data_IF_926546667902
#
_entry.id   IF_926546667902
#
_cell.length_a   1.000
_cell.length_b   1.000
_cell.length_c   1.000
_cell.angle_alpha   90.00
_cell.angle_beta   90.00
_cell.angle_gamma   90.00
#
_symmetry.space_group_name_H-M   'P 1'
#
loop_
_entity.id
_entity.type
_entity.pdbx_description
1 polymer ?
#
# COMPACT_ATOMS: atom_id res chain seq x y z
N UNK A 1 -0.63 -55.03 -17.60
CA UNK A 1 0.20 -53.83 -17.87
C UNK A 1 -0.76 -52.68 -17.46
N UNK A 2 -0.38 -52.20 -16.74
CA UNK A 2 -0.88 -50.73 -16.59
C UNK A 2 0.11 -49.42 -16.81
N UNK A 3 -0.40 -48.49 -17.85
CA UNK A 3 0.62 -47.00 -18.05
C UNK A 3 0.67 -46.23 -16.87
N UNK A 4 1.64 -45.96 -16.98
CA UNK A 4 2.03 -44.67 -15.63
C UNK A 4 2.11 -43.61 -16.12
N UNK A 5 1.56 -42.78 -15.58
CA UNK A 5 1.33 -40.91 -15.78
C UNK A 5 2.21 -40.63 -15.11
N UNK A 6 2.78 -40.05 -15.50
CA UNK A 6 4.42 -39.27 -15.03
C UNK A 6 3.65 -37.49 -14.22
N UNK A 7 4.04 -37.49 -13.46
CA UNK A 7 3.79 -36.26 -11.90
C UNK A 7 4.33 -34.90 -12.73
N UNK A 8 3.38 -33.76 -12.74
CA UNK A 8 3.69 -32.75 -13.40
C UNK A 8 4.67 -31.89 -12.16
N UNK A 9 5.70 -32.00 -12.67
CA UNK A 9 6.97 -30.73 -11.91
C UNK A 9 6.93 -29.93 -11.65
N UNK A 10 5.61 -29.06 -12.61
CA UNK A 10 5.63 -27.22 -12.53
C UNK A 10 5.26 -26.91 -10.91
N UNK A 11 5.03 -27.57 -10.20
CA UNK A 11 3.74 -26.95 -9.00
C UNK A 11 4.81 -26.02 -7.84
N UNK A 12 5.44 -26.85 -7.88
CA UNK A 12 7.07 -26.48 -6.52
C UNK A 12 7.41 -25.45 -6.91
N UNK A 13 8.26 -25.04 -7.99
CA UNK A 13 8.67 -23.93 -8.42
C UNK A 13 8.05 -22.26 -8.27
N UNK A 14 6.31 -22.59 -8.77
CA UNK A 14 6.01 -21.31 -8.40
C UNK A 14 5.47 -20.68 -7.03
N UNK A 15 5.29 -22.07 -5.90
CA UNK A 15 5.04 -21.67 -4.70
C UNK A 15 6.27 -21.07 -4.05
N UNK A 16 7.30 -21.49 -3.96
CA UNK A 16 8.83 -20.79 -3.60
C UNK A 16 9.40 -19.55 -4.04
N UNK A 17 8.93 -19.38 -5.51
CA UNK A 17 8.90 -17.88 -5.73
C UNK A 17 8.26 -17.33 -5.34
N UNK A 18 6.86 -17.37 -5.09
CA UNK A 18 5.81 -16.14 -4.32
C UNK A 18 6.11 -16.10 -2.80
N UNK A 19 6.85 -17.18 -2.22
CA UNK A 19 7.32 -16.79 -0.42
C UNK A 19 8.30 -16.02 -0.66
N UNK A 20 9.68 -15.99 -1.45
CA UNK A 20 10.21 -15.06 -1.10
C UNK A 20 9.98 -13.69 -1.95
N UNK A 21 9.29 -13.77 -2.35
CA UNK A 21 8.71 -12.05 -2.56
C UNK A 21 8.00 -11.78 -1.43
N UNK A 22 7.52 -12.25 -0.51
CA UNK A 22 6.32 -11.67 0.29
C UNK A 22 7.72 -11.20 1.39
N UNK A 23 8.07 -12.33 1.75
CA UNK A 23 9.80 -12.01 2.79
C UNK A 23 10.39 -10.70 2.43
N UNK A 24 9.94 -10.20 1.07
CA UNK A 24 10.84 -9.40 0.68
C UNK A 24 9.98 -7.79 1.00
N UNK A 25 8.98 -8.21 0.85
CA UNK A 25 8.19 -6.57 1.12
C UNK A 25 7.94 -6.63 3.17
N UNK A 26 7.96 -7.55 3.63
CA UNK A 26 7.72 -7.26 4.99
C UNK A 26 8.75 -6.84 5.45
N UNK A 27 10.27 -6.75 5.09
CA UNK A 27 11.62 -6.29 5.49
C UNK A 27 11.67 -5.12 4.69
N UNK A 28 10.62 -4.53 4.38
CA UNK A 28 10.88 -2.78 3.63
C UNK A 28 10.55 -1.72 4.52
N UNK A 29 11.43 -1.06 5.37
CA UNK A 29 10.68 0.17 5.91
C UNK A 29 9.94 1.43 5.30
N UNK A 30 8.76 1.70 6.22
CA UNK A 30 7.73 2.43 4.98
C UNK A 30 8.64 3.58 4.65
N UNK A 31 8.47 3.62 3.47
CA UNK A 31 9.34 5.29 3.15
C UNK A 31 8.74 6.55 3.40
N UNK A 32 9.55 6.81 4.17
CA UNK A 32 8.84 8.50 4.72
C UNK A 32 8.58 9.61 3.35
N UNK A 33 7.52 10.25 3.32
CA UNK A 33 7.32 10.88 1.87
C UNK A 33 7.18 12.65 2.82
N UNK A 34 7.76 13.17 3.64
CA UNK A 34 7.65 14.10 4.32
C UNK A 34 8.61 14.98 3.66
N UNK A 35 9.55 14.83 3.47
CA UNK A 35 10.66 15.60 3.20
C UNK A 35 10.74 16.13 1.71
N UNK A 36 9.84 15.96 0.75
CA UNK A 36 9.98 16.36 -0.29
C UNK A 36 8.74 17.68 -0.78
N UNK A 37 8.31 18.25 0.41
CA UNK A 37 7.87 19.52 0.47
C UNK A 37 8.97 20.52 0.44
N UNK A 38 10.20 20.37 1.46
CA UNK A 38 11.18 21.32 1.59
C UNK A 38 11.81 21.50 0.47
N UNK A 39 11.91 20.32 -0.49
CA UNK A 39 13.12 20.74 -1.76
C UNK A 39 12.37 21.49 -3.11
N UNK A 40 11.22 20.96 -3.17
CA UNK A 40 10.07 22.00 -4.47
C UNK A 40 9.82 23.23 -4.07
N UNK A 41 9.79 23.22 -2.68
CA UNK A 41 10.09 25.71 -2.44
C UNK A 41 11.51 25.78 -2.75
N UNK A 42 12.51 24.90 -2.34
CA UNK A 42 13.98 25.03 -2.67
C UNK A 42 14.47 25.13 -4.27
N UNK A 43 13.27 24.65 -5.03
CA UNK A 43 13.28 24.20 -6.83
C UNK A 43 12.83 25.16 -7.20
N UNK A 44 11.87 25.75 -6.70
CA UNK A 44 10.93 27.49 -7.08
C UNK A 44 11.57 28.80 -6.85
N UNK A 45 12.26 28.79 -5.45
CA UNK A 45 13.06 29.74 -5.54
C UNK A 45 14.37 29.94 -6.46
N UNK A 46 14.54 28.61 -6.60
CA UNK A 46 16.17 28.64 -7.60
C UNK A 46 15.65 28.82 -9.56
N UNK A 47 14.65 28.70 -9.37
CA UNK A 47 14.20 28.82 -10.33
C UNK A 47 13.54 30.66 -10.92
N UNK A 48 13.03 30.75 -9.99
CA UNK A 48 12.75 32.39 -10.15
C UNK A 48 14.19 32.75 -9.93
N UNK A 49 15.08 32.97 -9.28
CA UNK A 49 16.49 33.73 -9.09
C UNK A 49 17.12 33.24 -10.41
N UNK A 50 16.67 32.00 -11.30
CA UNK A 50 17.48 31.94 -12.41
C UNK A 50 16.57 32.92 -14.16
N UNK A 51 15.93 33.06 -13.77
CA UNK A 51 14.60 33.63 -14.89
C UNK A 51 14.67 35.59 -14.39
N UNK A 52 15.11 36.24 -13.55
CA UNK A 52 15.26 37.33 -12.87
C UNK A 52 17.24 37.56 -13.83
N UNK A 53 17.73 36.28 -13.20
CA UNK A 53 19.28 37.01 -13.50
C UNK A 53 19.42 36.84 -15.31
N UNK A 54 18.66 35.52 -15.66
CA UNK A 54 18.51 36.30 -17.83
C UNK A 54 17.76 37.44 -17.81
N UNK A 55 16.18 37.90 -17.08
CA UNK A 55 16.04 38.95 -17.49
C UNK A 55 17.29 40.25 -17.66
N UNK A 56 18.04 39.96 -16.62
CA UNK A 56 18.68 41.73 -16.11
C UNK A 56 19.92 41.63 -16.99
N UNK A 57 19.73 40.39 -17.86
CA UNK A 57 21.49 40.38 -19.08
C UNK A 57 20.79 40.50 -20.47
N UNK A 58 19.24 41.04 -20.66
CA UNK A 58 19.25 41.21 -22.33
C UNK A 58 19.10 42.81 -22.32
N UNK A 59 19.87 43.80 -21.01
CA UNK A 59 19.49 44.86 -21.32
C UNK A 59 21.08 45.84 -21.18
N UNK A 60 21.62 45.49 -22.32
CA UNK A 60 22.88 45.86 -22.33
C UNK A 60 24.34 45.22 -23.53
N UNK A 61 23.12 45.26 -24.80
CA UNK A 61 23.73 45.70 -26.27
C UNK A 61 23.23 47.27 -26.72
N UNK A 62 23.93 47.74 -26.13
CA UNK A 62 23.82 49.33 -26.65
C UNK A 62 25.35 49.45 -27.86
N UNK A 63 24.72 50.43 -29.05
CA UNK A 63 25.19 50.53 -29.96
C UNK A 63 26.64 51.43 -29.71
N UNK A 64 27.87 51.10 -30.35
CA UNK A 64 29.13 51.83 -30.58
C UNK A 64 29.70 51.50 -31.73
N UNK A 65 29.98 52.04 -32.80
CA UNK A 65 30.16 53.49 -33.22
C UNK A 65 30.52 53.01 -34.54
N UNK A 66 29.49 53.69 -36.31
CA UNK A 66 30.37 53.68 -36.89
C UNK A 66 31.02 54.92 -36.77
N UNK A 67 32.32 55.00 -36.67
CA UNK A 67 33.81 55.82 -37.40
C UNK A 67 33.23 56.45 -38.90
N UNK A 68 32.98 57.46 -38.93
CA UNK A 68 33.24 58.18 -39.97
C UNK A 68 34.82 58.33 -39.86
N UNK A 69 35.30 57.65 -41.28
CA UNK A 69 36.76 58.07 -41.71
C UNK A 69 36.65 59.04 -42.69
N UNK A 70 36.96 60.75 -42.29
CA UNK A 70 37.43 61.66 -42.96
C UNK A 70 38.30 61.21 -44.29
N UNK A 71 37.74 61.16 -45.48
CA UNK A 71 39.35 60.71 -46.32
C UNK A 71 40.44 62.09 -46.55
N UNK A 72 41.23 62.52 -45.65
CA UNK A 72 42.46 63.10 -46.04
C UNK A 72 43.05 62.93 -47.17
N UNK A 73 43.02 63.33 -48.58
CA UNK A 73 43.07 63.16 -49.59
C UNK A 73 45.03 64.17 -49.76
N UNK A 74 45.76 63.40 -48.74
CA UNK A 74 47.25 63.24 -48.91
C UNK A 74 47.86 62.62 -49.95
N UNK A 75 47.92 62.62 -51.09
CA UNK A 75 49.08 62.38 -52.10
C UNK A 75 50.28 61.93 -52.11
N UNK A 76 50.63 61.14 -51.75
CA UNK A 76 52.03 60.67 -51.21
C UNK A 76 51.83 59.49 -51.61
N UNK A 77 53.33 59.32 -52.48
CA UNK A 77 53.82 58.44 -53.70
C UNK A 77 53.87 56.84 -52.64
N UNK A 78 52.54 56.31 -52.29
CA UNK A 78 53.22 55.44 -51.45
C UNK A 78 53.26 53.76 -52.26
N UNK A 79 54.56 53.64 -51.37
CA UNK A 79 55.40 52.26 -52.23
C UNK A 79 54.81 50.91 -51.99
N UNK A 80 54.87 50.53 -53.66
CA UNK A 80 53.77 49.92 -54.27
C UNK A 80 53.86 48.22 -53.38
N UNK A 81 54.61 48.02 -51.89
CA UNK A 81 54.83 47.16 -51.03
C UNK A 81 53.64 47.34 -50.31
N UNK A 82 53.18 48.50 -49.63
CA UNK A 82 52.08 48.72 -49.04
C UNK A 82 50.74 48.55 -49.44
N UNK A 83 50.83 49.23 -50.54
CA UNK A 83 49.33 48.90 -51.45
C UNK A 83 49.52 47.29 -51.69
N UNK A 84 50.29 46.64 -52.02
CA UNK A 84 50.43 45.09 -51.95
C UNK A 84 50.24 44.47 -51.14
N UNK A 85 50.49 44.85 -49.84
CA UNK A 85 50.16 44.19 -48.33
C UNK A 85 48.68 44.44 -47.46
N UNK A 86 48.06 45.65 -48.06
CA UNK A 86 46.95 45.74 -47.87
C UNK A 86 45.61 45.71 -48.99
N UNK A 87 46.02 44.66 -50.06
CA UNK A 87 45.51 44.26 -50.95
C UNK A 87 45.41 42.72 -50.33
N UNK A 88 46.63 42.32 -50.38
CA UNK A 88 46.66 40.59 -49.39
C UNK A 88 45.65 40.27 -47.98
N UNK A 89 45.90 41.56 -47.42
CA UNK A 89 45.33 41.61 -45.83
C UNK A 89 43.37 41.60 -46.32
N UNK A 90 43.39 42.68 -47.18
CA UNK A 90 41.82 42.53 -47.55
C UNK A 90 41.73 41.23 -48.04
N UNK A 91 42.08 40.89 -49.01
CA UNK A 91 41.72 39.25 -49.58
C UNK A 91 41.96 38.31 -48.62
N UNK A 92 42.78 38.28 -46.96
CA UNK A 92 42.77 37.12 -46.29
C UNK A 92 41.70 37.50 -45.20
N UNK A 93 41.55 39.03 -44.92
CA UNK A 93 40.22 39.56 -43.87
C UNK A 93 38.75 39.33 -44.75
N UNK A 94 38.64 39.12 -46.06
CA UNK A 94 37.41 38.65 -47.10
C UNK A 94 37.66 37.03 -47.13
N UNK A 95 38.18 36.44 -46.98
CA UNK A 95 38.28 34.59 -46.78
C UNK A 95 37.73 34.52 -45.56
N UNK A 96 38.72 35.75 -44.86
CA UNK A 96 38.20 34.86 -43.46
C UNK A 96 36.79 35.24 -42.73
N UNK A 97 36.50 36.24 -43.19
CA UNK A 97 35.08 36.59 -43.00
C UNK A 97 34.25 35.38 -43.66
N UNK A 98 34.44 35.34 -45.04
CA UNK A 98 33.54 34.31 -45.90
C UNK A 98 33.53 33.05 -44.66
N UNK A 99 34.23 32.97 -44.51
CA UNK A 99 34.96 31.36 -43.37
C UNK A 99 33.59 31.62 -41.94
N UNK A 100 34.13 32.46 -41.02
CA UNK A 100 33.11 33.00 -40.23
C UNK A 100 32.18 32.70 -40.50
N UNK A 101 30.92 33.79 -41.52
CA UNK A 101 30.23 33.98 -41.64
C UNK A 101 28.99 32.82 -42.32
N UNK A 102 29.99 31.49 -42.54
CA UNK A 102 29.86 30.48 -43.15
C UNK A 102 29.45 29.15 -41.86
N UNK A 103 30.36 29.56 -40.95
CA UNK A 103 30.16 28.38 -39.77
C UNK A 103 28.92 29.09 -38.39
N UNK A 104 28.94 30.74 -38.96
CA UNK A 104 27.98 31.05 -37.83
C UNK A 104 26.68 30.48 -38.39
N UNK A 105 26.34 30.95 -39.70
CA UNK A 105 25.11 29.91 -40.26
C UNK A 105 24.67 28.52 -39.76
N UNK A 106 25.96 28.07 -40.09
CA UNK A 106 25.65 26.55 -39.39
C UNK A 106 25.15 26.36 -37.94
N UNK A 107 25.98 26.94 -37.16
CA UNK A 107 25.66 27.22 -35.64
C UNK A 107 24.27 27.78 -35.87
N UNK A 108 23.84 29.05 -36.36
CA UNK A 108 22.22 29.32 -36.12
C UNK A 108 21.47 28.31 -36.29
N UNK A 109 21.67 27.14 -37.54
CA UNK A 109 21.36 26.25 -37.89
C UNK A 109 20.65 25.27 -37.00
N UNK A 110 21.92 24.90 -36.21
CA UNK A 110 22.26 23.90 -34.89
C UNK A 110 21.17 24.42 -33.78
N UNK A 111 21.62 26.02 -33.68
CA UNK A 111 20.69 26.52 -32.62
C UNK A 111 19.57 26.03 -32.59
N UNK A 112 18.70 26.56 -34.03
CA UNK A 112 17.17 26.95 -33.85
C UNK A 112 16.90 25.28 -34.03
N UNK A 113 17.91 24.38 -34.73
CA UNK A 113 17.01 22.73 -34.28
C UNK A 113 16.97 21.94 -33.34
N UNK A 114 18.11 22.47 -32.00
CA UNK A 114 17.90 22.94 -30.96
C UNK A 114 17.22 23.13 -30.15
N UNK A 115 16.93 24.17 -30.25
CA UNK A 115 15.54 25.58 -29.66
C UNK A 115 14.47 24.40 -30.28
N UNK A 116 14.35 23.87 -31.02
CA UNK A 116 12.78 23.30 -31.29
C UNK A 116 12.91 22.07 -30.76
N UNK A 117 13.66 21.44 -30.54
CA UNK A 117 13.95 19.77 -29.81
C UNK A 117 13.69 20.24 -28.12
N UNK A 118 14.18 21.04 -27.68
CA UNK A 118 14.13 21.68 -26.60
C UNK A 118 12.20 22.39 -26.19
N UNK A 119 12.11 22.80 -27.24
CA UNK A 119 10.49 23.44 -27.16
C UNK A 119 9.27 21.54 -27.08
N UNK A 120 9.83 20.92 -27.85
CA UNK A 120 8.81 19.89 -27.81
C UNK A 120 9.49 18.74 -26.48
N UNK A 121 10.21 18.71 -26.23
CA UNK A 121 10.49 18.11 -24.75
C UNK A 121 10.05 18.78 -23.48
N UNK A 122 9.87 20.44 -23.55
CA UNK A 122 8.96 20.69 -22.52
C UNK A 122 7.74 20.56 -22.64
N UNK A 123 7.24 20.39 -24.15
CA UNK A 123 5.63 19.97 -24.26
C UNK A 123 5.21 18.59 -23.96
N UNK A 124 6.60 17.15 -23.96
CA UNK A 124 6.38 15.71 -23.33
C UNK A 124 6.26 15.78 -21.69
N UNK A 125 7.43 16.50 -20.96
CA UNK A 125 7.63 16.93 -20.09
C UNK A 125 6.64 16.90 -18.92
N UNK A 126 6.09 18.28 -19.81
CA UNK A 126 4.54 18.95 -19.11
C UNK A 126 3.52 17.94 -19.14
N UNK A 127 3.61 16.94 -20.44
CA UNK A 127 2.16 16.02 -20.42
C UNK A 127 2.47 14.30 -19.74
N UNK A 128 4.11 14.20 -19.67
CA UNK A 128 4.26 13.15 -18.66
C UNK A 128 3.73 13.25 -17.17
N UNK A 129 4.03 14.77 -16.67
CA UNK A 129 3.92 15.49 -15.47
C UNK A 129 2.45 15.19 -15.06
N UNK A 130 1.33 15.44 -15.97
CA UNK A 130 0.40 15.66 -16.14
C UNK A 130 -0.39 14.04 -15.74
N UNK A 131 -0.09 12.91 -16.67
CA UNK A 131 0.10 11.94 -16.12
C UNK A 131 0.44 11.52 -15.17
N UNK A 132 1.59 11.92 -14.48
CA UNK A 132 1.78 10.85 -13.38
C UNK A 132 0.77 11.73 -12.24
N UNK A 133 0.85 12.60 -11.93
CA UNK A 133 -0.68 13.43 -11.30
C UNK A 133 -1.62 12.42 -11.45
N UNK A 134 -2.35 12.23 -12.45
CA UNK A 134 -3.31 11.33 -12.83
C UNK A 134 -3.55 10.40 -12.15
N UNK A 135 -2.32 9.72 -12.60
CA UNK A 135 -2.10 8.06 -12.07
C UNK A 135 -1.53 8.00 -10.54
N UNK A 136 -0.88 9.00 -9.89
CA UNK A 136 -1.11 8.73 -8.43
C UNK A 136 -2.49 9.10 -7.92
N UNK A 137 -3.30 9.97 -8.65
CA UNK A 137 -4.73 9.87 -7.60
C UNK A 137 -5.47 8.83 -7.97
N UNK A 138 -5.77 7.97 -8.86
CA UNK A 138 -6.24 7.14 -9.90
C UNK A 138 -5.97 5.58 -8.67
N UNK A 139 -4.58 5.70 -8.50
CA UNK A 139 -4.31 4.59 -7.49
C UNK A 139 -4.49 4.60 -5.74
N UNK A 140 -4.52 6.21 -5.61
CA UNK A 140 -4.91 6.25 -3.91
C UNK A 140 -6.52 6.19 -4.52
N UNK A 141 -7.50 6.81 -5.20
CA UNK A 141 -9.07 6.15 -4.93
C UNK A 141 -9.27 4.70 -5.31
N UNK A 142 -8.12 4.15 -6.10
CA UNK A 142 -8.29 2.37 -6.51
C UNK A 142 -7.95 1.94 -5.16
N UNK A 143 -7.14 2.38 -4.60
CA UNK A 143 -6.90 1.49 -3.09
C UNK A 143 -7.61 2.01 -1.99
N UNK A 144 -7.89 2.90 -1.51
CA UNK A 144 -8.91 3.40 -0.86
C UNK A 144 -10.33 2.43 -1.26
N UNK A 145 -10.74 2.19 -2.49
CA UNK A 145 -12.25 1.06 -2.82
C UNK A 145 -11.76 0.22 -2.65
N UNK A 146 -10.65 -0.57 -3.23
CA UNK A 146 -10.01 -1.93 -2.56
C UNK A 146 -10.02 -1.91 -0.97
N UNK A 147 -9.38 -1.66 -0.29
CA UNK A 147 -9.69 -1.42 1.38
C UNK A 147 -11.12 -1.39 2.10
N UNK A 148 -11.96 -0.53 1.39
CA UNK A 148 -13.37 -0.41 1.42
C UNK A 148 -14.23 -1.99 1.06
N UNK A 149 -14.34 -2.22 0.04
CA UNK A 149 -14.42 -3.42 -0.69
C UNK A 149 -13.81 -4.51 0.28
N UNK A 150 -12.92 -4.59 0.64
CA UNK A 150 -12.28 -5.88 1.62
C UNK A 150 -12.73 -5.69 3.28
N UNK A 151 -12.81 -4.60 3.58
CA UNK A 151 -13.99 -4.54 4.88
C UNK A 151 -15.11 -4.94 4.39
N UNK A 152 -15.78 -4.60 3.71
CA UNK A 152 -17.54 -5.13 3.25
C UNK A 152 -17.27 -6.91 3.19
N UNK A 153 -16.24 -7.92 2.44
CA UNK A 153 -16.19 -8.65 2.16
C UNK A 153 -16.16 -9.34 3.59
N UNK A 154 -15.10 -9.04 4.49
CA UNK A 154 -14.92 -9.05 5.80
C UNK A 154 -16.36 -9.39 6.71
N UNK A 155 -17.14 -8.71 6.35
CA UNK A 155 -18.25 -8.26 7.06
C UNK A 155 -19.41 -9.51 6.88
N UNK A 156 -19.70 -9.39 5.42
CA UNK A 156 -19.92 -10.28 4.91
C UNK A 156 -19.99 -11.61 5.42
N UNK A 157 -18.83 -12.36 5.14
CA UNK A 157 -17.84 -13.61 5.89
C UNK A 157 -18.53 -13.44 7.52
N UNK A 158 -18.48 -12.71 7.95
CA UNK A 158 -18.59 -12.84 9.46
C UNK A 158 -20.17 -12.86 9.74
N UNK A 159 -20.47 -12.03 8.85
CA UNK A 159 -22.23 -12.08 8.49
C UNK A 159 -22.85 -13.54 8.40
N UNK A 160 -22.03 -14.54 7.69
CA UNK A 160 -22.47 -16.39 7.74
C UNK A 160 -22.54 -16.54 8.81
N UNK A 161 -21.82 -16.92 9.17
CA UNK A 161 -21.16 -17.31 10.68
C UNK A 161 -21.89 -16.71 12.10
N UNK A 162 -22.77 -15.60 12.25
CA UNK A 162 -23.85 -15.17 12.78
C UNK A 162 -24.91 -15.89 13.85
N UNK A 163 -24.92 -17.03 13.13
CA UNK A 163 -25.69 -17.83 13.81
C UNK A 163 -24.39 -19.53 14.31
N UNK A 164 -23.60 -18.87 14.27
CA UNK A 164 -22.54 -19.71 14.55
C UNK A 164 -22.03 -19.77 16.18
N UNK A 165 -21.81 -20.77 16.76
CA UNK A 165 -20.80 -20.72 17.99
C UNK A 165 -19.63 -21.85 18.13
N UNK A 166 -18.21 -21.54 18.45
CA UNK A 166 -17.11 -22.38 18.56
C UNK A 166 -17.18 -22.67 20.10
N UNK A 167 -16.65 -24.29 20.07
CA UNK A 167 -16.57 -24.56 21.79
C UNK A 167 -15.45 -25.01 21.53
N UNK A 168 -14.49 -24.27 22.50
CA UNK A 168 -13.13 -24.88 22.58
C UNK A 168 -12.79 -25.85 23.59
N UNK A 169 -11.40 -26.41 23.63
CA UNK A 169 -10.96 -27.14 24.54
C UNK A 169 -11.72 -28.39 24.96
N UNK A 170 -12.29 -28.91 24.11
CA UNK A 170 -13.46 -30.29 24.13
C UNK A 170 -12.28 -31.36 23.40
N UNK A 171 -11.60 -32.45 24.58
CA UNK A 171 -10.93 -33.44 24.39
C UNK A 171 -11.80 -33.73 23.27
N UNK A 172 -10.55 -35.04 21.81
CA UNK A 172 -11.59 -36.00 20.63
C UNK A 172 -11.38 -37.11 21.61
N UNK A 173 -13.02 -37.90 21.44
CA UNK A 173 -12.86 -38.98 21.85
C UNK A 173 -13.53 -40.12 20.32
N UNK A 174 -13.05 -40.96 20.49
CA UNK A 174 -13.93 -41.97 19.40
C UNK A 174 -15.36 -42.12 19.25
N UNK A 175 -16.06 -42.07 18.03
CA UNK A 175 -17.49 -42.17 17.82
C UNK A 175 -18.02 -40.91 18.45
N UNK A 176 -17.36 -39.61 19.03
CA UNK A 176 -17.79 -38.90 19.45
C UNK A 176 -19.37 -38.32 18.92
N UNK A 177 -20.63 -38.31 20.10
CA UNK A 177 -21.95 -37.11 19.83
C UNK A 177 -21.81 -35.69 19.57
N UNK A 178 -21.12 -35.85 19.16
CA UNK A 178 -21.71 -34.32 19.11
C UNK A 178 -22.97 -33.30 19.48
N UNK A 179 -23.76 -33.46 18.85
CA UNK A 179 -24.85 -33.44 18.84
C UNK A 179 -25.50 -33.47 20.54
N UNK A 180 -25.49 -34.22 21.51
CA UNK A 180 -25.50 -34.56 22.48
C UNK A 180 -24.51 -33.87 23.49
N UNK A 181 -23.37 -33.54 23.24
CA UNK A 181 -22.40 -32.60 24.01
C UNK A 181 -22.96 -31.39 23.38
N UNK A 182 -23.58 -31.01 22.59
CA UNK A 182 -24.47 -29.31 22.91
C UNK A 182 -25.38 -29.12 23.39
N UNK A 183 -26.36 -30.34 23.49
CA UNK A 183 -27.62 -30.31 23.83
C UNK A 183 -27.44 -30.51 25.77
N UNK A 184 -26.07 -31.22 25.98
CA UNK A 184 -25.88 -30.84 27.72
C UNK A 184 -25.51 -29.75 27.90
N UNK A 185 -24.45 -28.97 26.49
CA UNK A 185 -23.87 -27.80 26.87
C UNK A 185 -25.36 -26.46 27.51
N UNK A 186 -26.42 -26.76 26.65
CA UNK A 186 -27.54 -26.15 26.61
C UNK A 186 -28.10 -26.27 27.60
N UNK A 187 -28.11 -27.47 28.59
CA UNK A 187 -28.89 -27.27 29.84
C UNK A 187 -28.09 -27.42 31.17
N UNK A 188 -26.82 -27.18 30.55
CA UNK A 188 -25.25 -26.50 31.90
C UNK A 188 -25.72 -24.96 31.97
N UNK A 189 -26.10 -24.55 30.18
CA UNK A 189 -26.52 -23.11 30.73
C UNK A 189 -28.17 -22.57 30.51
N UNK A 190 -28.81 -23.48 31.32
CA UNK A 190 -30.22 -23.39 31.41
C UNK A 190 -30.75 -23.03 29.96
N UNK A 191 -30.30 -23.41 29.29
CA UNK A 191 -30.97 -23.30 27.95
C UNK A 191 -31.51 -24.41 27.11
N UNK A 192 -32.64 -24.74 26.57
CA UNK A 192 -33.69 -25.73 26.12
C UNK A 192 -32.37 -25.99 24.65
N UNK A 193 -32.07 -26.88 23.74
CA UNK A 193 -31.55 -26.70 22.70
C UNK A 193 -32.49 -28.31 21.74
N UNK A 194 -33.06 -28.18 21.24
CA UNK A 194 -33.90 -29.26 20.08
C UNK A 194 -32.57 -29.71 19.10
N UNK A 195 -32.61 -31.24 19.07
CA UNK A 195 -31.57 -31.54 17.75
C UNK A 195 -31.95 -30.73 16.57
N UNK A 196 -33.33 -30.08 15.96
CA UNK A 196 -33.83 -29.54 14.94
C UNK A 196 -33.69 -28.09 14.80
N UNK A 197 -32.55 -27.74 16.05
CA UNK A 197 -32.62 -26.53 15.78
C UNK A 197 -31.00 -26.53 15.82
N UNK A 198 -30.30 -27.43 15.43
CA UNK A 198 -28.52 -27.60 15.13
C UNK A 198 -28.96 -27.78 13.83
N UNK A 199 -28.84 -26.89 12.72
CA UNK A 199 -28.41 -27.07 11.39
C UNK A 199 -27.16 -28.01 10.95
N UNK A 200 -25.91 -27.43 11.50
CA UNK A 200 -25.00 -28.10 11.20
C UNK A 200 -23.90 -28.07 12.36
N UNK A 201 -22.90 -29.49 12.17
CA UNK A 201 -21.97 -29.60 13.64
C UNK A 201 -20.51 -29.81 13.11
N UNK A 202 -20.02 -29.71 13.29
CA UNK A 202 -18.18 -30.57 12.96
C UNK A 202 -17.31 -29.61 13.82
N UNK A 203 -15.94 -30.57 13.38
CA UNK A 203 -15.27 -30.01 14.43
C UNK A 203 -13.79 -29.36 13.26
N UNK A 204 -13.68 -28.26 13.58
CA UNK A 204 -12.71 -27.62 12.60
C UNK A 204 -11.45 -27.99 12.23
N UNK A 205 -10.79 -28.09 11.28
CA UNK A 205 -9.22 -28.45 11.15
C UNK A 205 -8.60 -27.49 12.10
N UNK A 206 -7.55 -28.47 12.52
CA UNK A 206 -5.97 -27.36 13.21
C UNK A 206 -5.08 -27.67 12.30
N UNK A 207 -3.79 -26.68 12.15
CA UNK A 207 -2.73 -27.03 11.70
C UNK A 207 -1.41 -27.20 12.30
N UNK A 208 -2.06 -27.15 13.72
CA UNK A 208 -1.30 -28.25 14.91
C UNK A 208 -1.15 -29.59 14.73
N UNK A 209 -0.67 -30.55 14.67
CA UNK A 209 -1.09 -31.79 14.86
C UNK A 209 -1.91 -32.21 16.12
N UNK A 210 -1.26 -31.75 17.45
CA UNK A 210 -1.58 -32.19 18.91
C UNK A 210 -2.65 -31.07 19.03
N UNK A 211 -3.05 -29.84 18.78
CA UNK A 211 -4.03 -29.47 19.16
C UNK A 211 -5.05 -29.51 19.01
N UNK A 212 -6.06 -29.31 19.98
CA UNK A 212 -7.44 -29.79 20.09
C UNK A 212 -8.15 -29.51 19.02
N UNK A 213 -8.76 -30.11 18.19
CA UNK A 213 -9.58 -29.26 17.16
C UNK A 213 -10.67 -28.76 17.43
N UNK A 214 -11.28 -27.64 17.69
CA UNK A 214 -12.47 -26.94 17.99
C UNK A 214 -13.76 -27.11 17.53
N UNK A 215 -15.04 -27.31 18.33
CA UNK A 215 -16.32 -27.63 17.67
C UNK A 215 -16.63 -26.56 17.14
N UNK A 216 -17.43 -26.59 15.84
CA UNK A 216 -18.48 -25.56 15.03
C UNK A 216 -19.66 -25.70 15.53
N UNK A 217 -20.95 -24.96 15.87
CA UNK A 217 -22.36 -25.50 15.36
C UNK A 217 -22.90 -24.37 15.19
N UNK A 218 -23.25 -24.49 14.21
CA UNK A 218 -24.56 -24.01 13.06
C UNK A 218 -26.01 -23.92 13.66
N UNK A 219 -26.28 -23.18 14.04
CA UNK A 219 -27.84 -22.95 14.74
C UNK A 219 -28.87 -22.16 13.17
N UNK A 220 -30.18 -23.10 13.22
CA UNK A 220 -31.16 -22.95 12.50
C UNK A 220 -31.53 -21.42 12.61
N UNK A 221 -31.60 -20.49 14.22
CA UNK A 221 -32.02 -19.21 14.27
C UNK A 221 -30.78 -18.38 14.92
N UNK A 222 -30.76 -17.10 14.97
CA UNK A 222 -29.69 -16.49 15.62
C UNK A 222 -30.20 -16.23 16.95
N UNK A 223 -31.51 -16.49 17.67
CA UNK A 223 -32.08 -16.34 18.53
C UNK A 223 -31.11 -17.31 19.62
N UNK A 224 -31.35 -18.66 19.30
CA UNK A 224 -30.60 -20.28 20.28
C UNK A 224 -29.33 -19.28 20.51
N UNK A 225 -28.52 -19.41 19.20
CA UNK A 225 -26.79 -18.38 19.69
C UNK A 225 -27.39 -17.29 20.38
N UNK A 226 -27.88 -16.25 20.40
CA UNK A 226 -28.05 -15.49 21.50
C UNK A 226 -28.45 -15.47 22.66
N UNK A 227 -29.33 -16.46 22.90
CA UNK A 227 -29.17 -17.46 24.52
C UNK A 227 -28.13 -18.19 24.86
N UNK A 228 -27.31 -18.83 24.45
CA UNK A 228 -25.90 -19.77 24.41
C UNK A 228 -25.08 -18.58 24.90
N UNK A 229 -25.15 -17.39 23.91
CA UNK A 229 -23.88 -16.31 24.33
C UNK A 229 -23.95 -15.65 24.92
N UNK A 230 -25.27 -15.57 25.79
CA UNK A 230 -25.69 -14.54 26.29
C UNK A 230 -24.82 -14.93 27.92
N UNK A 231 -24.72 -16.49 28.27
CA UNK A 231 -24.79 -17.05 29.07
C UNK A 231 -23.57 -17.89 29.57
N UNK A 232 -22.72 -17.30 28.59
CA UNK A 232 -21.03 -17.76 27.94
C UNK A 232 -20.19 -18.28 29.12
N UNK A 233 -20.36 -17.24 29.70
CA UNK A 233 -19.79 -16.89 30.99
C UNK A 233 -19.79 -18.06 32.51
N UNK A 234 -20.77 -18.51 32.51
CA UNK A 234 -21.18 -20.01 33.53
C UNK A 234 -19.84 -20.61 33.11
N UNK A 235 -19.24 -21.10 33.95
CA UNK A 235 -18.18 -22.10 33.93
C UNK A 235 -18.87 -23.41 33.07
N UNK A 236 -18.28 -23.86 32.34
CA UNK A 236 -18.69 -25.30 31.80
C UNK A 236 -17.23 -26.12 31.53
N UNK A 237 -17.78 -27.16 32.13
CA UNK A 237 -16.66 -28.32 31.58
C UNK A 237 -16.88 -29.91 31.28
N UNK A 238 -15.77 -30.26 30.69
CA UNK A 238 -15.96 -31.68 30.40
C UNK A 238 -16.82 -32.79 30.98
N UNK A 239 -17.29 -32.84 32.24
CA UNK A 239 -18.25 -33.59 33.01
C UNK A 239 -19.56 -32.87 33.02
N UNK A 240 -19.84 -31.93 32.76
CA UNK A 240 -20.92 -31.23 31.91
C UNK A 240 -21.70 -31.86 30.51
N UNK A 241 -20.08 -32.33 30.09
CA UNK A 241 -20.54 -32.49 28.85
C UNK A 241 -20.64 -34.33 28.64
N UNK A 242 -20.44 -34.93 29.97
CA UNK A 242 -20.49 -36.28 30.24
C UNK A 242 -19.45 -36.87 29.57
N UNK A 243 -18.10 -36.35 29.42
CA UNK A 243 -17.04 -37.14 28.89
C UNK A 243 -15.99 -37.54 29.98
N UNK A 244 -15.62 -38.51 29.72
CA UNK A 244 -14.87 -39.33 30.73
C UNK A 244 -12.97 -38.74 31.13
N UNK A 245 -12.73 -39.09 31.82
CA UNK A 245 -11.11 -38.54 32.12
C UNK A 245 -11.09 -37.47 32.80
N UNK A 246 -10.10 -36.30 32.95
CA UNK A 246 -9.81 -35.37 33.58
C UNK A 246 -10.52 -33.95 33.51
N UNK A 247 -11.29 -33.41 34.94
CA UNK A 247 -11.89 -32.33 34.49
C UNK A 247 -11.52 -30.65 33.93
N UNK A 248 -11.84 -30.69 32.31
CA UNK A 248 -10.95 -30.02 31.65
C UNK A 248 -12.05 -28.55 31.44
N UNK A 249 -11.94 -27.50 31.63
CA UNK A 249 -13.16 -25.78 31.42
C UNK A 249 -12.68 -25.86 29.74
N UNK A 250 -14.23 -25.88 29.18
CA UNK A 250 -14.61 -25.45 27.82
C UNK A 250 -15.04 -24.16 28.11
N UNK A 251 -14.73 -23.67 26.68
CA UNK A 251 -14.94 -22.45 26.33
C UNK A 251 -15.98 -22.41 25.10
N UNK A 252 -16.83 -21.17 25.41
CA UNK A 252 -18.08 -20.89 24.40
C UNK A 252 -17.67 -19.41 23.36
N UNK A 253 -17.13 -19.44 22.32
CA UNK A 253 -16.96 -18.29 21.54
C UNK A 253 -17.95 -17.97 20.19
N UNK A 254 -17.61 -17.17 20.12
CA UNK A 254 -18.11 -16.50 18.72
C UNK A 254 -17.30 -17.05 17.67
N UNK A 255 -18.06 -17.53 16.78
CA UNK A 255 -17.07 -17.79 15.42
C UNK A 255 -16.73 -17.24 14.25
N UNK A 256 -15.66 -16.14 15.02
CA UNK A 256 -14.92 -15.29 14.14
C UNK A 256 -14.44 -15.92 12.77
N UNK A 257 -14.05 -15.34 12.18
CA UNK A 257 -12.99 -15.40 10.57
C UNK A 257 -11.82 -15.61 11.31
N UNK A 258 -11.20 -15.82 10.18
CA UNK A 258 -9.81 -16.28 10.71
C UNK A 258 -8.80 -14.56 11.02
N UNK A 259 -9.57 -13.70 9.59
CA UNK A 259 -9.17 -12.21 9.78
C UNK A 259 -9.10 -11.59 11.09
N UNK A 260 -10.51 -11.66 11.72
CA UNK A 260 -10.68 -11.53 12.82
C UNK A 260 -10.24 -12.09 14.13
N UNK A 261 -9.98 -13.37 14.23
CA UNK A 261 -8.96 -13.95 15.41
C UNK A 261 -7.49 -13.29 15.01
N UNK A 262 -6.54 -13.00 13.91
CA UNK A 262 -5.92 -12.55 14.06
C UNK A 262 -5.91 -11.06 14.20
N UNK A 263 -6.70 -10.20 14.33
CA UNK A 263 -6.63 -9.03 14.68
C UNK A 263 -7.18 -9.24 16.25
N UNK A 264 -7.82 -9.97 16.80
CA UNK A 264 -8.07 -10.22 18.35
C UNK A 264 -6.99 -10.86 18.78
N UNK A 265 -6.19 -11.34 18.25
CA UNK A 265 -4.97 -11.78 18.96
C UNK A 265 -3.86 -10.25 19.01
N UNK A 266 -3.41 -10.32 18.28
CA UNK A 266 -2.93 -8.76 18.14
C UNK A 266 -3.13 -7.41 18.95
N UNK A 267 -4.35 -7.18 18.76
CA UNK A 267 -5.34 -6.46 19.81
C UNK A 267 -5.21 -6.51 20.99
N UNK A 268 -5.27 -8.13 21.41
CA UNK A 268 -4.79 -8.18 23.20
C UNK A 268 -3.47 -8.00 23.16
N UNK A 269 -2.32 -8.26 22.70
CA UNK A 269 -0.79 -8.16 22.87
C UNK A 269 -0.70 -6.81 23.08
N UNK A 270 -1.68 -6.02 21.58
CA UNK A 270 -0.89 -4.41 21.96
C UNK A 270 -2.06 -4.07 23.73
N UNK A 271 -3.05 -4.32 23.70
CA UNK A 271 -4.24 -4.22 25.05
C UNK A 271 -3.03 -4.37 26.20
N UNK A 272 -2.34 -5.10 26.33
CA UNK A 272 -1.93 -5.49 27.51
C UNK A 272 -0.30 -4.62 27.79
N UNK A 273 0.35 -4.13 26.58
CA UNK A 273 1.28 -3.51 25.94
C UNK A 273 0.97 -1.97 26.92
N UNK A 274 0.12 -1.46 26.34
CA UNK A 274 -0.35 0.01 26.08
C UNK A 274 -1.01 0.12 27.45
N UNK A 275 -1.80 -0.89 28.19
CA UNK A 275 -2.89 -0.76 29.46
C UNK A 275 -3.94 -0.51 29.15
N UNK A 276 -4.49 -1.27 28.01
CA UNK A 276 -6.04 -1.33 28.04
C UNK A 276 -6.59 -2.25 28.83
N UNK A 277 -7.82 -1.65 29.28
CA UNK A 277 -8.85 -2.46 30.67
C UNK A 277 -9.43 -3.65 29.84
N UNK A 278 -10.14 -3.21 29.00
CA UNK A 278 -11.58 -4.12 28.01
C UNK A 278 -11.04 -4.30 26.62
N UNK A 279 -11.41 -5.24 26.38
CA UNK A 279 -11.51 -6.43 24.70
C UNK A 279 -12.29 -7.34 24.77
N UNK A 280 -12.95 -7.01 23.80
CA UNK A 280 -14.35 -7.75 23.52
C UNK A 280 -15.20 -8.20 21.99
N UNK A 281 -15.35 -8.90 22.32
CA UNK A 281 -16.73 -9.32 20.76
C UNK A 281 -18.12 -8.78 21.03
N UNK A 282 -18.40 -8.88 20.02
CA UNK A 282 -19.87 -8.94 19.94
C UNK A 282 -20.38 -9.04 18.61
N UNK A 283 -21.39 -9.77 18.30
CA UNK A 283 -21.78 -10.05 16.86
C UNK A 283 -20.74 -10.02 15.93
N UNK A 284 -19.73 -10.63 15.91
CA UNK A 284 -18.61 -10.52 15.34
C UNK A 284 -17.87 -9.66 15.01
N UNK A 285 -18.23 -8.45 15.84
CA UNK A 285 -17.31 -7.12 15.47
C UNK A 285 -16.43 -7.03 17.49
N UNK A 286 -15.47 -6.52 16.63
CA UNK A 286 -13.94 -6.56 17.83
C UNK A 286 -13.72 -5.00 18.33
N UNK A 287 -14.47 -4.79 20.12
CA UNK A 287 -14.08 -3.54 20.32
C UNK A 287 -13.36 -3.45 21.13
N UNK A 288 -12.18 -2.30 21.50
CA UNK A 288 -11.33 -2.25 22.30
C UNK A 288 -11.58 -0.61 23.54
N UNK A 289 -10.89 -0.46 24.73
CA UNK A 289 -11.58 0.04 25.78
C UNK A 289 -10.37 0.53 26.78
N UNK A 290 -9.94 1.63 26.88
CA UNK A 290 -8.64 2.13 27.68
C UNK A 290 -8.96 2.11 28.76
N UNK A 291 -10.05 2.63 29.26
CA UNK A 291 -10.90 2.57 30.72
C UNK A 291 -12.70 2.96 30.30
N UNK A 292 -13.10 2.89 32.00
CA UNK A 292 -14.39 2.47 31.97
C UNK A 292 -15.06 4.63 31.15
N UNK A 293 -14.30 4.90 31.24
CA UNK A 293 -15.03 6.26 30.67
C UNK A 293 -14.34 6.47 29.39
N UNK A 294 -13.16 5.80 28.71
CA UNK A 294 -13.01 6.15 27.43
C UNK A 294 -13.57 5.74 26.63
N UNK A 295 -13.54 6.37 25.50
CA UNK A 295 -14.04 5.97 23.78
C UNK A 295 -13.92 4.58 23.50
N UNK A 296 -15.12 3.43 22.63
CA UNK A 296 -15.30 2.10 22.38
C UNK A 296 -14.58 2.69 21.16
N UNK A 297 -13.39 1.78 20.86
CA UNK A 297 -12.85 2.17 19.49
C UNK A 297 -13.00 0.33 18.73
N UNK A 298 -13.74 0.00 17.64
CA UNK A 298 -14.20 -0.86 17.00
C UNK A 298 -12.74 -1.12 16.01
N UNK A 299 -12.46 -2.53 15.69
CA UNK A 299 -11.18 -2.54 14.96
C UNK A 299 -11.91 -3.58 14.21
N UNK A 300 -11.96 -2.94 12.56
CA UNK A 300 -12.39 -3.43 11.95
C UNK A 300 -11.35 -4.09 10.76
N UNK A 301 -9.89 -3.22 11.07
CA UNK A 301 -9.51 -3.50 9.58
C UNK A 301 -7.94 -3.79 10.43
N UNK A 302 -6.98 -4.34 10.31
CA UNK A 302 -5.44 -4.60 11.10
C UNK A 302 -5.07 -2.81 11.24
N UNK A 303 -5.46 -2.03 9.90
CA UNK A 303 -5.21 -0.78 10.17
C UNK A 303 -5.38 -0.20 11.34
N UNK A 304 -6.69 -0.24 11.68
CA UNK A 304 -7.39 -0.01 13.51
C UNK A 304 -6.78 -0.07 14.55
N UNK A 305 -5.74 -1.45 14.71
CA UNK A 305 -4.83 -1.48 15.77
C UNK A 305 -3.93 -0.16 15.70
N UNK A 306 -3.39 0.86 15.02
CA UNK A 306 -2.39 1.95 15.18
C UNK A 306 -3.09 2.71 15.85
N UNK A 307 -4.87 2.55 16.32
CA UNK A 307 -5.32 3.14 17.13
C UNK A 307 -5.38 3.39 18.41
N UNK A 308 -5.05 2.27 18.86
CA UNK A 308 -4.47 1.66 20.16
C UNK A 308 -3.40 2.31 20.58
N UNK A 309 -3.28 3.53 21.57
CA UNK A 309 -2.12 4.10 22.11
C UNK A 309 -1.92 4.29 23.35
#
# INVERSE_FOLDING_TARGET
MPRGVKGNKGSSQVVNTGRKVMNKIENMKPIDWTDGEEDEEKGKKKSQKVSQRTRASSKKVIVNSESEYEEDDEEEEGNDLERKIERAMSKVMGSFKKEINMELREFEKSMNFNSGKIDEFLVEMKELREKQAALEKENYELRRQVKSMAIIIEDLDQYSRNRNIQIDNVPEEQDEDLKEMVINVGKKLDVEIETKEIDAIHRLPTTRKESIKPIVVQFTTRQVRENIMSKRKTKITTRDLKMAGEEKIVYINEHLTRNKKSIMFEARKLKNEKGYKFLWTRNGKIFIRKEERSHVIELRCIDDLEKIV
#
